data_IF_385120934853
#
_entry.id   IF_385120934853
#
_cell.length_a   1.000
_cell.length_b   1.000
_cell.length_c   1.000
_cell.angle_alpha   90.00
_cell.angle_beta   90.00
_cell.angle_gamma   90.00
#
_symmetry.space_group_name_H-M   'P 1'
#
loop_
_entity.id
_entity.type
_entity.pdbx_description
1 polymer ?
#
# COMPACT_ATOMS: atom_id res chain seq x y z
N UNK A 1 -13.02 5.15 -13.72
CA UNK A 1 -13.69 5.33 -12.60
C UNK A 1 -13.01 6.77 -11.99
N UNK A 2 -13.86 7.67 -11.75
CA UNK A 2 -13.42 9.03 -11.44
C UNK A 2 -13.22 9.56 -10.15
N UNK A 3 -12.36 9.85 -9.48
CA UNK A 3 -12.02 10.51 -7.95
C UNK A 3 -13.16 11.21 -7.66
N UNK A 4 -14.03 10.54 -6.66
CA UNK A 4 -14.34 11.81 -5.53
C UNK A 4 -14.11 12.30 -4.70
N UNK A 5 -14.06 13.57 -4.16
CA UNK A 5 -14.06 14.76 -3.77
C UNK A 5 -14.63 14.19 -2.05
N UNK A 6 -13.78 13.91 -1.12
CA UNK A 6 -14.34 13.14 0.17
C UNK A 6 -14.12 14.36 1.28
N UNK A 7 -12.90 15.35 1.13
CA UNK A 7 -12.20 16.34 1.99
C UNK A 7 -10.95 16.77 2.18
N UNK A 8 -10.45 17.55 2.92
CA UNK A 8 -8.98 18.22 2.65
C UNK A 8 -8.17 18.26 3.71
N UNK A 9 -6.80 17.39 4.15
CA UNK A 9 -5.76 17.47 4.74
C UNK A 9 -5.14 18.80 5.06
N UNK A 10 -5.20 19.50 6.23
CA UNK A 10 -3.94 20.28 5.91
C UNK A 10 -2.81 19.93 6.84
N UNK A 11 -1.58 19.98 6.35
CA UNK A 11 0.11 20.37 7.84
C UNK A 11 0.35 21.39 7.84
N UNK A 12 0.28 21.63 8.72
CA UNK A 12 -0.05 23.31 9.47
C UNK A 12 1.57 23.64 10.52
N UNK A 13 2.04 22.47 11.12
CA UNK A 13 2.65 22.02 12.37
C UNK A 13 3.59 20.99 11.47
N UNK A 14 5.45 21.61 12.28
CA UNK A 14 5.91 20.71 12.56
C UNK A 14 6.44 19.73 13.51
N UNK A 15 6.69 18.59 13.94
CA UNK A 15 6.91 17.97 15.18
C UNK A 15 8.04 18.65 16.17
N UNK A 16 7.78 18.70 17.36
CA UNK A 16 9.05 19.20 18.61
C UNK A 16 10.25 18.94 18.98
N UNK A 17 9.61 17.17 18.30
CA UNK A 17 10.97 16.47 18.84
C UNK A 17 11.01 15.37 17.28
N UNK A 18 11.99 15.05 17.00
CA UNK A 18 11.78 14.27 15.69
C UNK A 18 11.90 12.83 16.35
N UNK A 19 12.71 12.38 16.96
CA UNK A 19 12.44 11.12 17.52
C UNK A 19 11.60 10.53 17.90
N UNK A 20 10.71 11.49 19.04
CA UNK A 20 9.80 11.45 20.16
C UNK A 20 8.78 11.11 18.94
N UNK A 21 8.23 11.71 18.03
CA UNK A 21 6.83 12.25 17.01
C UNK A 21 7.10 11.61 15.80
N UNK A 22 8.61 11.18 14.92
CA UNK A 22 8.25 11.09 13.64
C UNK A 22 8.91 9.43 13.77
N UNK A 23 9.95 9.18 14.32
CA UNK A 23 11.17 7.74 14.89
C UNK A 23 9.90 6.63 15.00
N UNK A 24 9.18 7.12 16.32
CA UNK A 24 8.15 6.62 16.95
C UNK A 24 6.40 5.91 16.52
N UNK A 25 6.79 6.99 15.92
CA UNK A 25 4.95 6.93 15.14
C UNK A 25 5.32 5.18 14.48
N UNK A 26 3.98 4.88 14.69
CA UNK A 26 3.69 3.25 14.53
C UNK A 26 2.21 3.69 13.62
N UNK A 27 2.45 3.71 12.18
CA UNK A 27 1.01 3.39 11.30
C UNK A 27 0.74 2.00 11.21
N UNK A 28 -0.37 1.50 10.73
CA UNK A 28 -0.71 0.26 10.33
C UNK A 28 -1.94 0.16 9.65
N UNK A 29 -2.25 -0.02 8.63
CA UNK A 29 -3.04 -0.68 7.89
C UNK A 29 -4.62 -0.88 8.37
N UNK A 30 -4.34 -1.51 8.92
CA UNK A 30 -5.03 -2.75 10.18
C UNK A 30 -5.76 -1.90 11.56
N UNK A 31 -5.57 -0.43 11.66
CA UNK A 31 -6.05 0.55 12.60
C UNK A 31 -7.10 0.91 11.97
N UNK A 32 -8.33 0.23 11.27
CA UNK A 32 -9.33 0.84 11.05
C UNK A 32 -10.52 1.19 11.71
N UNK A 33 -11.57 1.79 11.55
CA UNK A 33 -12.62 2.02 12.28
C UNK A 33 -13.56 1.44 11.93
N UNK A 34 -14.86 1.50 12.99
CA UNK A 34 -15.94 1.27 12.03
C UNK A 34 -16.66 1.77 10.78
N UNK A 35 -17.22 1.17 10.28
CA UNK A 35 -17.87 1.80 8.72
C UNK A 35 -16.73 1.67 7.34
N UNK A 36 -15.60 1.03 7.80
CA UNK A 36 -14.34 0.44 6.52
C UNK A 36 -13.96 -0.83 7.13
N UNK A 37 -14.00 -1.69 5.91
CA UNK A 37 -13.02 -3.00 5.94
C UNK A 37 -12.61 -3.58 4.87
N UNK A 38 -11.89 -5.04 4.87
CA UNK A 38 -10.89 -5.10 4.15
C UNK A 38 -11.08 -6.05 3.18
N UNK A 39 -10.46 -6.41 1.91
CA UNK A 39 -10.48 -6.44 0.97
C UNK A 39 -9.48 -8.28 1.03
N UNK A 40 -9.86 -9.20 -0.07
CA UNK A 40 -8.88 -10.29 -0.23
C UNK A 40 -7.53 -9.87 -1.22
N UNK A 41 -7.38 -8.82 -1.37
CA UNK A 41 -6.40 -8.26 -2.02
C UNK A 41 -4.96 -9.29 -1.17
N UNK A 42 -4.30 -9.95 -1.93
CA UNK A 42 -3.65 -11.00 -1.18
C UNK A 42 -2.60 -10.41 -0.35
N UNK A 43 -1.73 -8.91 -0.91
CA UNK A 43 -0.75 -8.10 -0.51
C UNK A 43 -0.91 -7.57 0.49
N UNK A 44 -2.48 -6.77 0.78
CA UNK A 44 -2.90 -6.51 1.93
C UNK A 44 -3.00 -7.36 3.29
N UNK A 45 -3.69 -8.46 3.16
CA UNK A 45 -3.57 -9.08 3.91
C UNK A 45 -2.69 -9.79 4.40
N UNK A 46 -1.45 -9.42 3.86
CA UNK A 46 0.10 -10.15 4.27
C UNK A 46 0.42 -8.52 5.78
N UNK A 47 0.14 -7.55 5.04
CA UNK A 47 0.14 -6.44 5.71
C UNK A 47 -0.60 -6.33 7.04
N UNK A 48 -1.44 -6.83 6.87
CA UNK A 48 -2.52 -6.55 8.63
C UNK A 48 -1.50 -7.34 9.75
N UNK A 49 -0.67 -8.88 9.11
CA UNK A 49 0.16 -9.13 10.20
C UNK A 49 1.21 -8.16 10.39
N UNK A 50 2.30 -7.79 9.61
CA UNK A 50 3.52 -7.45 9.41
C UNK A 50 3.98 -6.19 10.51
N UNK A 51 2.45 -5.26 10.28
CA UNK A 51 2.96 -3.81 11.03
C UNK A 51 2.66 -3.76 12.55
N UNK A 52 2.03 -4.85 13.10
CA UNK A 52 1.78 -5.03 14.43
C UNK A 52 2.79 -5.96 15.13
N UNK A 53 3.13 -7.07 14.31
CA UNK A 53 4.57 -7.58 14.97
C UNK A 53 5.98 -6.99 15.05
N UNK A 54 6.27 -6.05 13.96
CA UNK A 54 7.72 -5.57 13.24
C UNK A 54 7.53 -4.06 14.47
N UNK A 55 6.30 -3.66 15.51
CA UNK A 55 6.41 -2.85 16.36
C UNK A 55 7.23 -3.35 17.96
N UNK A 56 7.08 -4.88 18.03
CA UNK A 56 7.78 -5.45 19.18
C UNK A 56 9.23 -5.66 19.61
N UNK A 57 9.98 -5.51 18.20
CA UNK A 57 11.47 -5.05 18.24
C UNK A 57 11.50 -3.74 17.89
N UNK A 58 11.14 -3.30 16.94
CA UNK A 58 11.12 -1.63 16.69
C UNK A 58 11.07 -0.65 17.84
N UNK A 59 9.83 -0.92 18.71
CA UNK A 59 9.57 -0.24 19.97
C UNK A 59 9.61 -0.51 20.61
N UNK A 60 10.21 -2.10 21.39
CA UNK A 60 10.83 -2.49 22.04
C UNK A 60 9.59 -3.40 23.25
N UNK A 61 8.23 -3.50 22.75
CA UNK A 61 7.48 -4.32 23.26
C UNK A 61 5.95 -3.74 22.82
N UNK A 62 5.13 -4.41 23.01
CA UNK A 62 3.30 -4.61 23.11
C UNK A 62 2.93 -3.05 23.23
N UNK A 63 3.26 -2.35 24.46
CA UNK A 63 3.05 -0.75 24.67
C UNK A 63 3.40 -0.21 23.68
N UNK A 64 3.62 -0.46 22.52
CA UNK A 64 3.92 1.21 21.57
C UNK A 64 2.68 1.86 21.32
N UNK A 65 1.40 1.62 21.79
CA UNK A 65 0.34 2.69 21.50
C UNK A 65 0.66 3.42 22.98
N UNK A 66 0.96 3.33 23.74
CA UNK A 66 1.09 4.12 25.01
C UNK A 66 2.06 5.27 24.96
N UNK A 67 3.04 5.07 23.65
CA UNK A 67 4.21 6.13 23.12
C UNK A 67 2.73 7.46 22.82
N UNK A 68 3.68 8.68 23.28
CA UNK A 68 2.54 9.86 22.94
C UNK A 68 1.83 10.16 22.25
N UNK A 69 3.21 9.89 21.02
CA UNK A 69 2.36 10.17 19.41
C UNK A 69 1.73 9.14 18.83
N UNK A 70 1.75 7.80 19.59
CA UNK A 70 0.48 6.99 19.12
C UNK A 70 -0.83 6.70 19.53
N UNK A 71 -0.62 7.23 20.91
CA UNK A 71 -1.94 7.39 21.90
C UNK A 71 -3.41 7.85 20.70
N UNK A 72 -4.75 7.21 21.53
CA UNK A 72 -5.95 7.48 20.65
C UNK A 72 -6.30 8.77 21.49
N UNK A 73 -6.75 9.95 21.38
CA UNK A 73 -7.33 10.57 21.76
C UNK A 73 -8.82 10.26 21.98
N UNK A 74 -9.52 9.29 21.75
CA UNK A 74 -10.23 8.94 22.15
C UNK A 74 -10.27 7.55 23.69
N UNK A 75 -11.54 7.41 24.53
CA UNK A 75 -11.32 6.39 25.35
C UNK A 75 -10.31 4.48 24.81
N UNK A 76 -9.78 4.42 25.58
CA UNK A 76 -9.38 3.25 25.33
C UNK A 76 -9.60 2.19 26.61
N UNK A 77 -10.23 1.08 26.97
CA UNK A 77 -10.28 0.22 27.95
C UNK A 77 -10.27 -1.22 27.72
N UNK A 78 -9.25 -1.98 27.93
CA UNK A 78 -9.35 -3.46 27.63
C UNK A 78 -8.73 -4.29 28.71
N UNK A 79 -8.70 -5.80 29.04
CA UNK A 79 -8.10 -6.22 29.82
C UNK A 79 -6.85 -7.11 29.70
N UNK A 80 -5.48 -5.94 28.61
CA UNK A 80 -4.61 -6.56 28.76
C UNK A 80 -3.81 -5.77 29.76
N UNK A 81 -3.00 -6.60 29.81
CA UNK A 81 -1.94 -6.10 31.14
C UNK A 81 -0.49 -6.00 31.25
N UNK A 82 0.51 -5.75 31.64
CA UNK A 82 1.95 -5.97 31.87
C UNK A 82 2.46 -5.40 30.56
N UNK A 83 3.54 -6.17 29.61
CA UNK A 83 4.59 -5.59 28.87
C UNK A 83 5.73 -4.93 29.21
N UNK A 84 6.57 -4.56 28.25
CA UNK A 84 7.69 -3.91 28.90
C UNK A 84 7.22 -2.49 28.66
N UNK A 85 7.51 -1.39 29.55
CA UNK A 85 7.45 0.10 29.40
C UNK A 85 5.63 0.40 29.51
N UNK A 86 5.41 -0.71 30.71
CA UNK A 86 3.80 -0.30 31.04
C UNK A 86 3.66 1.00 31.57
N UNK A 87 3.05 1.88 30.79
CA UNK A 87 2.83 3.55 31.31
C UNK A 87 1.33 3.04 32.34
N UNK A 88 0.08 2.82 31.56
CA UNK A 88 -0.73 2.81 32.25
C UNK A 88 -1.18 2.12 33.83
N UNK A 89 -1.51 2.24 34.98
CA UNK A 89 -1.60 2.03 35.85
C UNK A 89 -3.34 1.61 35.88
N UNK A 90 -3.83 -0.01 35.47
CA UNK A 90 -4.93 -0.25 35.44
C UNK A 90 -5.61 -0.32 37.39
N UNK A 91 -6.45 -0.03 37.33
CA UNK A 91 -7.45 -0.26 38.73
C UNK A 91 -8.45 -1.39 38.82
N UNK A 92 -8.69 -1.91 37.89
CA UNK A 92 -9.94 -3.02 37.79
C UNK A 92 -9.90 -4.19 37.98
N UNK A 93 -10.11 -4.58 39.52
CA UNK A 93 -10.23 -5.73 40.06
C UNK A 93 -10.21 -6.89 39.11
N UNK A 94 -10.95 -6.87 37.55
CA UNK A 94 -10.47 -7.53 36.80
C UNK A 94 -9.51 -8.07 35.82
N UNK A 95 -9.14 -8.35 35.44
CA UNK A 95 -7.83 -8.62 34.17
C UNK A 95 -8.39 -9.71 32.91
N UNK A 96 -9.81 -10.07 32.92
CA UNK A 96 -10.04 -11.11 32.07
C UNK A 96 -11.71 -10.64 32.05
N UNK A 97 -12.48 -11.02 30.72
CA UNK A 97 -14.04 -11.83 30.85
C UNK A 97 -14.33 -12.68 30.38
N UNK A 98 -15.92 -12.96 30.94
CA UNK A 98 -16.67 -12.75 31.74
C UNK A 98 -16.13 -12.36 33.02
N UNK A 99 -16.48 -11.24 33.20
CA UNK A 99 -16.63 -11.52 35.14
C UNK A 99 -17.61 -10.77 36.15
N UNK A 100 -17.34 -10.91 37.05
CA UNK A 100 -18.86 -10.46 38.25
C UNK A 100 -18.17 -9.36 39.02
N UNK A 101 -16.90 -9.54 39.64
CA UNK A 101 -16.05 -8.88 39.90
C UNK A 101 -15.88 -7.68 39.96
N UNK A 102 -16.01 -7.41 38.51
CA UNK A 102 -16.26 -5.68 38.15
C UNK A 102 -17.45 -5.45 37.35
N UNK A 103 -18.72 -6.14 37.83
CA UNK A 103 -19.86 -6.30 36.72
C UNK A 103 -19.81 -6.62 35.16
N UNK A 104 -18.71 -7.03 34.72
CA UNK A 104 -18.32 -7.28 33.66
C UNK A 104 -17.72 -5.89 32.64
N UNK A 105 -17.27 -4.74 33.22
CA UNK A 105 -16.52 -4.11 32.81
C UNK A 105 -15.03 -4.09 32.14
N UNK A 106 -14.44 -3.69 31.42
CA UNK A 106 -15.49 -3.16 30.35
C UNK A 106 -15.90 -4.12 29.54
N UNK A 107 -17.07 -3.34 28.57
CA UNK A 107 -18.21 -4.54 28.32
C UNK A 107 -17.98 -4.51 26.40
N UNK A 108 -18.02 -5.88 25.58
CA UNK A 108 -18.46 -5.14 24.46
C UNK A 108 -19.96 -4.67 24.04
N UNK A 109 -19.30 -3.81 22.78
CA UNK A 109 -20.47 -2.83 22.39
C UNK A 109 -21.13 -3.73 21.08
N UNK A 110 -22.41 -3.70 21.06
CA UNK A 110 -23.15 -4.37 19.65
C UNK A 110 -22.90 -3.32 18.40
N UNK A 111 -22.73 -3.61 16.94
CA UNK A 111 -22.68 -2.89 16.01
C UNK A 111 -23.85 -1.93 15.62
N UNK A 112 -23.84 -0.40 15.74
CA UNK A 112 -24.58 0.12 15.31
C UNK A 112 -24.34 1.38 14.33
N UNK A 113 -24.83 2.16 13.90
CA UNK A 113 -24.78 3.15 12.90
C UNK A 113 -24.02 4.13 13.55
N UNK A 114 -23.35 4.80 14.65
CA UNK A 114 -22.82 5.18 15.73
C UNK A 114 -22.46 4.86 16.47
N UNK A 115 -20.97 4.87 16.81
CA UNK A 115 -20.83 4.01 18.23
C UNK A 115 -20.68 2.84 18.77
N UNK A 116 -20.76 2.29 17.42
CA UNK A 116 -21.13 0.65 17.86
C UNK A 116 -19.68 -0.25 18.04
N UNK A 117 -19.66 -1.31 18.28
CA UNK A 117 -18.56 -2.30 18.12
C UNK A 117 -17.92 -2.06 16.66
N UNK A 118 -17.04 -2.62 16.41
CA UNK A 118 -16.71 -3.29 14.94
C UNK A 118 -16.90 -4.54 14.49
N UNK A 119 -17.56 -4.54 13.37
CA UNK A 119 -17.77 -6.16 12.97
C UNK A 119 -17.54 -6.14 11.58
N UNK A 120 -16.92 -6.95 10.87
CA UNK A 120 -16.63 -7.47 9.42
C UNK A 120 -17.74 -7.78 8.97
N UNK A 121 -17.66 -7.33 7.63
CA UNK A 121 -18.62 -7.91 6.96
C UNK A 121 -18.81 -9.47 6.47
N UNK A 122 -19.99 -9.88 6.14
CA UNK A 122 -20.00 -11.21 6.27
C UNK A 122 -20.29 -11.61 5.19
N UNK A 123 -18.39 -11.40 4.32
CA UNK A 123 -18.11 -11.85 2.78
C UNK A 123 -18.37 -13.48 2.68
N UNK A 124 -19.26 -13.93 1.96
CA UNK A 124 -19.25 -15.00 1.62
C UNK A 124 -17.96 -15.61 1.04
N UNK A 125 -16.91 -16.84 1.31
CA UNK A 125 -15.95 -17.41 0.63
C UNK A 125 -16.19 -18.91 0.28
N UNK A 126 -15.93 -19.20 -0.21
CA UNK A 126 -16.17 -20.32 -1.24
C UNK A 126 -14.94 -20.13 -1.96
N UNK A 127 -14.14 -21.97 -1.57
CA UNK A 127 -13.36 -21.94 -2.27
C UNK A 127 -12.13 -23.08 -1.55
N UNK A 128 -11.09 -23.66 -1.48
CA UNK A 128 -10.29 -24.84 -1.21
C UNK A 128 -9.22 -24.07 -0.57
N UNK A 129 -7.81 -24.86 0.42
CA UNK A 129 -7.35 -24.26 0.92
C UNK A 129 -5.70 -24.39 0.01
N UNK A 130 -5.63 -23.17 -0.65
CA UNK A 130 -4.24 -23.23 -1.72
C UNK A 130 -3.56 -21.99 -1.66
N UNK A 131 -2.01 -22.61 -1.97
CA UNK A 131 -1.18 -21.77 -2.31
C UNK A 131 -1.10 -21.65 -3.62
N UNK A 132 -1.98 -20.38 -4.27
CA UNK A 132 -1.96 -19.85 -5.19
C UNK A 132 -2.65 -18.67 -6.15
N UNK A 133 -1.45 -18.17 -6.73
CA UNK A 133 -2.11 -16.95 -7.15
C UNK A 133 -3.18 -17.15 -8.62
N UNK A 134 -4.61 -16.29 -8.00
CA UNK A 134 -5.87 -16.32 -8.97
C UNK A 134 -4.89 -15.97 -10.44
N UNK A 135 -5.57 -16.52 -11.86
CA UNK A 135 -5.45 -16.45 -12.64
C UNK A 135 -5.65 -15.11 -13.40
N UNK A 136 -6.42 -14.25 -12.60
CA UNK A 136 -7.10 -12.86 -13.22
C UNK A 136 -5.54 -11.87 -12.73
N UNK A 137 -5.01 -12.30 -12.08
CA UNK A 137 -3.69 -11.40 -11.99
C UNK A 137 -2.32 -11.70 -13.10
N UNK A 138 -2.74 -12.85 -13.93
CA UNK A 138 -1.79 -13.07 -14.74
C UNK A 138 -1.73 -12.12 -16.26
N UNK A 139 -1.76 -10.64 -16.09
CA UNK A 139 -1.55 -9.74 -16.96
C UNK A 139 -0.42 -8.71 -16.04
N UNK A 140 0.61 -8.71 -17.02
CA UNK A 140 1.57 -7.52 -16.15
C UNK A 140 2.11 -6.41 -17.32
N UNK A 141 1.73 -6.33 -18.45
CA UNK A 141 1.95 -5.11 -19.69
C UNK A 141 1.08 -4.12 -20.06
N UNK A 142 -0.15 -4.52 -19.79
CA UNK A 142 -1.35 -3.91 -20.39
C UNK A 142 -1.51 -2.46 -19.72
N UNK A 143 -1.33 -2.18 -17.68
CA UNK A 143 -1.00 -1.17 -17.09
C UNK A 143 -0.08 -0.30 -17.43
N UNK A 144 1.23 -1.03 -17.72
CA UNK A 144 2.75 0.17 -17.70
C UNK A 144 1.77 0.57 -19.28
N UNK A 145 1.47 -0.28 -20.28
CA UNK A 145 1.82 0.42 -21.48
C UNK A 145 0.81 2.04 -21.94
N UNK A 146 -0.07 1.33 -20.76
CA UNK A 146 -1.43 2.45 -20.24
C UNK A 146 -0.79 3.93 -19.64
N UNK A 147 0.40 3.26 -18.73
CA UNK A 147 0.88 4.60 -17.94
C UNK A 147 2.14 5.13 -18.80
N UNK A 148 2.71 4.36 -20.06
CA UNK A 148 3.90 5.38 -20.83
C UNK A 148 2.95 6.10 -21.77
N UNK A 149 1.97 5.44 -22.38
CA UNK A 149 0.94 6.32 -23.66
C UNK A 149 0.38 7.72 -22.75
N UNK A 150 0.19 7.47 -21.43
CA UNK A 150 -0.25 8.73 -20.91
C UNK A 150 0.42 9.76 -20.64
N UNK A 151 1.61 9.86 -20.36
CA UNK A 151 2.72 10.42 -20.56
C UNK A 151 2.93 11.78 -21.36
N UNK A 152 3.22 12.78 -21.19
CA UNK A 152 4.05 13.83 -21.39
C UNK A 152 5.60 13.33 -22.98
N UNK A 153 5.64 14.16 -24.06
CA UNK A 153 6.86 13.78 -24.70
C UNK A 153 8.50 13.69 -23.47
N UNK A 154 8.27 14.82 -23.13
CA UNK A 154 9.39 14.89 -21.85
C UNK A 154 9.33 13.93 -20.73
N UNK A 155 8.00 13.80 -20.23
CA UNK A 155 8.00 12.37 -19.10
C UNK A 155 8.32 11.17 -19.36
N UNK A 156 8.25 10.94 -20.57
CA UNK A 156 8.64 9.70 -21.89
C UNK A 156 10.11 10.00 -21.92
N UNK A 157 10.86 10.73 -22.25
CA UNK A 157 12.33 11.06 -22.17
C UNK A 157 12.73 10.70 -20.67
N UNK A 158 12.01 11.21 -19.50
CA UNK A 158 12.50 10.97 -18.29
C UNK A 158 12.41 9.72 -17.83
N UNK A 159 11.65 8.97 -18.47
CA UNK A 159 11.75 7.69 -17.93
C UNK A 159 12.39 6.68 -18.41
N UNK A 160 12.62 6.92 -20.20
CA UNK A 160 14.01 6.53 -20.78
C UNK A 160 15.33 6.76 -20.01
N UNK A 161 15.32 7.56 -19.88
CA UNK A 161 16.32 8.06 -18.97
C UNK A 161 16.66 7.79 -17.58
N UNK A 162 15.91 7.53 -16.66
CA UNK A 162 15.52 6.80 -15.63
C UNK A 162 16.06 5.67 -15.88
N UNK A 163 15.11 4.70 -16.64
CA UNK A 163 15.74 3.32 -17.07
C UNK A 163 17.10 2.75 -17.39
N UNK A 164 17.63 3.79 -18.72
CA UNK A 164 18.80 3.83 -18.69
C UNK A 164 19.78 4.26 -17.85
N UNK A 165 19.79 5.00 -17.04
CA UNK A 165 20.76 5.46 -15.82
C UNK A 165 20.85 4.01 -15.04
N UNK A 166 19.56 3.49 -14.55
CA UNK A 166 19.52 2.53 -13.49
C UNK A 166 20.46 1.38 -14.21
N UNK A 167 20.23 1.07 -15.15
CA UNK A 167 19.97 -0.66 -16.00
C UNK A 167 22.07 -0.30 -15.95
N UNK A 168 22.50 1.02 -16.39
CA UNK A 168 23.75 1.23 -16.53
C UNK A 168 24.85 1.06 -15.02
N UNK A 169 24.42 1.14 -14.04
CA UNK A 169 24.66 0.43 -12.89
C UNK A 169 24.99 -0.95 -12.73
N UNK A 170 23.92 -1.38 -13.74
CA UNK A 170 24.16 -3.40 -13.57
C UNK A 170 25.27 -3.83 -13.67
N UNK A 171 26.11 -4.42 -13.16
CA UNK A 171 27.28 -4.71 -13.89
C UNK A 171 27.00 -5.94 -14.50
N UNK A 172 26.46 -6.96 -14.72
CA UNK A 172 25.63 -8.05 -15.48
C UNK A 172 25.27 -7.61 -16.32
N UNK A 173 25.69 -7.93 -17.84
CA UNK A 173 25.21 -7.11 -19.22
C UNK A 173 23.70 -8.07 -19.52
N UNK A 174 23.71 -9.29 -19.29
CA UNK A 174 22.04 -10.07 -19.65
C UNK A 174 21.01 -9.70 -18.66
N UNK A 175 21.37 -9.13 -17.78
CA UNK A 175 20.24 -8.91 -16.75
C UNK A 175 19.62 -7.42 -17.25
N UNK A 176 20.70 -6.50 -18.19
CA UNK A 176 19.68 -5.58 -18.92
C UNK A 176 19.19 -5.63 -19.92
N UNK A 177 19.65 -6.90 -20.85
CA UNK A 177 19.00 -7.24 -21.75
C UNK A 177 17.70 -7.97 -21.70
N UNK A 178 17.64 -8.74 -20.26
CA UNK A 178 16.10 -9.11 -20.21
C UNK A 178 15.49 -8.45 -19.41
N UNK A 179 15.90 -7.30 -19.16
CA UNK A 179 15.08 -5.60 -18.65
C UNK A 179 14.41 -5.12 -19.86
N UNK A 180 15.35 -5.17 -21.05
CA UNK A 180 14.98 -4.34 -22.39
C UNK A 180 14.23 -5.48 -22.96
N UNK A 181 13.80 -6.64 -22.68
CA UNK A 181 12.97 -7.70 -23.43
C UNK A 181 11.70 -7.38 -22.57
N UNK A 182 11.28 -7.63 -21.52
CA UNK A 182 10.28 -6.69 -20.35
C UNK A 182 9.68 -5.25 -21.12
N UNK A 183 10.74 -4.63 -21.76
CA UNK A 183 10.42 -3.39 -21.63
C UNK A 183 9.77 -3.29 -23.52
N UNK A 184 10.02 -4.29 -24.35
CA UNK A 184 9.54 -4.61 -25.40
C UNK A 184 7.84 -5.58 -25.46
N UNK A 185 7.52 -6.09 -24.64
CA UNK A 185 5.84 -6.53 -23.84
C UNK A 185 5.49 -4.93 -23.41
N UNK A 186 6.13 -3.71 -23.33
CA UNK A 186 5.30 -3.15 -22.93
C UNK A 186 5.03 -2.08 -24.07
N UNK A 187 6.55 -1.62 -24.80
CA UNK A 187 6.27 -0.69 -25.80
C UNK A 187 7.41 -0.58 -26.34
N UNK A 188 7.27 -1.07 -27.87
CA UNK A 188 8.74 -1.26 -28.76
C UNK A 188 9.93 0.56 -28.86
N UNK A 189 9.04 1.56 -28.54
CA UNK A 189 9.69 2.32 -28.80
C UNK A 189 10.42 2.99 -27.28
N UNK A 190 10.03 2.46 -26.31
CA UNK A 190 10.24 2.49 -25.14
C UNK A 190 11.90 1.44 -25.00
N UNK A 191 11.42 0.38 -25.38
CA UNK A 191 12.36 -0.78 -25.72
C UNK A 191 13.43 -0.47 -26.41
N UNK A 192 13.63 0.19 -27.57
CA UNK A 192 14.72 0.55 -28.51
C UNK A 192 15.20 1.74 -27.56
N UNK A 193 14.64 3.06 -27.35
CA UNK A 193 14.88 4.07 -26.62
C UNK A 193 16.20 3.54 -25.94
N UNK A 194 15.74 2.70 -24.72
CA UNK A 194 16.60 2.05 -23.33
C UNK A 194 17.62 0.79 -24.06
N UNK A 195 17.88 0.48 -25.17
CA UNK A 195 17.99 -0.28 -25.66
C UNK A 195 19.40 0.44 -26.64
N UNK A 196 19.18 1.16 -27.31
CA UNK A 196 20.21 2.27 -27.69
C UNK A 196 21.26 2.87 -26.74
N UNK A 197 20.55 3.08 -25.49
CA UNK A 197 21.56 3.97 -24.49
C UNK A 197 22.35 3.51 -23.93
N UNK A 198 21.92 1.64 -23.44
CA UNK A 198 22.61 0.49 -23.49
C UNK A 198 23.40 0.17 -24.22
N UNK A 199 23.77 0.65 -25.64
CA UNK A 199 24.39 -0.65 -26.54
C UNK A 199 23.89 -1.94 -26.85
N UNK A 200 22.57 -2.12 -26.59
CA UNK A 200 21.55 -3.37 -26.94
C UNK A 200 20.49 -3.47 -28.17
N UNK A 201 21.02 -3.89 -29.03
CA UNK A 201 20.24 -4.13 -30.36
C UNK A 201 18.80 -5.07 -30.00
N UNK A 202 17.80 -4.79 -30.32
CA UNK A 202 16.57 -5.33 -30.58
C UNK A 202 16.79 -7.09 -31.50
N UNK A 203 16.23 -7.85 -31.25
CA UNK A 203 16.22 -8.57 -32.24
C UNK A 203 14.89 -8.08 -32.67
N UNK A 204 14.43 -9.34 -34.30
CA UNK A 204 13.47 -8.97 -35.13
C UNK A 204 12.12 -9.34 -33.92
N UNK A 205 12.43 -10.64 -33.31
CA UNK A 205 11.06 -11.00 -32.59
C UNK A 205 10.69 -10.55 -31.96
N UNK A 206 11.69 -9.21 -31.18
CA UNK A 206 11.40 -8.61 -30.00
C UNK A 206 10.80 -7.26 -30.71
N UNK A 207 10.87 -6.89 -31.89
CA UNK A 207 10.31 -5.93 -32.40
C UNK A 207 9.14 -6.04 -33.12
N UNK A 208 8.69 -7.56 -32.67
CA UNK A 208 7.33 -8.09 -33.56
C UNK A 208 6.84 -8.70 -32.57
N UNK A 209 7.10 -8.18 -31.10
CA UNK A 209 6.11 -8.39 -29.81
C UNK A 209 4.69 -8.24 -29.98
N UNK A 210 3.41 -8.89 -29.96
CA UNK A 210 2.25 -8.48 -30.07
C UNK A 210 2.11 -7.65 -28.91
N UNK A 211 1.90 -6.08 -28.67
CA UNK A 211 1.20 -5.56 -27.47
C UNK A 211 0.36 -5.73 -26.89
N UNK A 212 0.30 -5.44 -25.88
CA UNK A 212 -1.17 -5.50 -24.82
C UNK A 212 -2.11 -4.52 -25.33
N UNK A 213 -2.85 -5.42 -25.21
CA UNK A 213 -4.59 -4.63 -25.59
C UNK A 213 -5.11 -3.39 -24.49
N UNK A 214 -5.54 -2.56 -24.99
CA UNK A 214 -5.89 -1.33 -24.09
C UNK A 214 -6.54 -1.95 -22.93
N UNK A 215 -6.61 -1.08 -21.78
CA UNK A 215 -7.35 -1.41 -20.07
C UNK A 215 -8.85 -1.16 -20.67
N UNK A 216 -9.71 -1.84 -20.64
CA UNK A 216 -10.68 -1.65 -20.78
C UNK A 216 -11.33 -0.54 -22.15
N UNK A 217 -10.81 -0.65 -23.08
CA UNK A 217 -10.45 0.23 -24.19
C UNK A 217 -10.23 1.66 -24.05
N UNK A 218 -9.54 1.67 -23.10
CA UNK A 218 -8.83 3.19 -22.35
C UNK A 218 -6.87 2.68 -23.20
N UNK A 219 -6.54 3.69 -24.11
CA UNK A 219 -5.25 3.70 -24.44
C UNK A 219 -4.28 4.42 -24.01
N UNK A 220 -5.10 5.52 -22.85
CA UNK A 220 -3.93 6.70 -22.56
C UNK A 220 -5.10 7.59 -21.07
N UNK A 221 -4.57 7.30 -20.23
CA UNK A 221 -5.52 8.16 -19.17
C UNK A 221 -4.31 10.07 -18.69
N UNK A 222 -4.72 11.11 -19.10
CA UNK A 222 -3.96 12.06 -18.86
C UNK A 222 -4.13 12.52 -17.54
N UNK A 223 -4.80 11.40 -16.14
CA UNK A 223 -4.56 11.80 -14.97
C UNK A 223 -3.40 11.10 -14.46
N UNK A 224 -2.92 10.37 -15.08
CA UNK A 224 -2.07 9.76 -14.99
C UNK A 224 -0.22 10.45 -15.39
N UNK A 225 -0.32 11.47 -15.94
CA UNK A 225 0.72 12.67 -16.43
C UNK A 225 0.78 13.93 -15.01
N UNK A 226 2.12 14.10 -14.53
CA UNK A 226 2.25 14.92 -14.19
C UNK A 226 1.93 16.13 -14.16
N UNK A 227 1.95 16.56 -15.19
CA UNK A 227 1.82 17.99 -15.89
C UNK A 227 -0.04 17.83 -16.14
N UNK A 228 -1.26 18.81 -15.44
CA UNK A 228 -2.27 18.79 -15.56
C UNK A 228 -2.57 19.57 -17.15
N UNK A 229 -3.21 18.44 -17.89
CA UNK A 229 -3.26 19.22 -19.42
C UNK A 229 -4.60 20.42 -18.81
N UNK A 230 -4.48 21.83 -19.79
CA UNK A 230 -5.29 23.09 -19.72
C UNK A 230 -6.57 22.51 -19.53
N UNK A 231 -7.39 22.41 -18.26
CA UNK A 231 -8.43 23.19 -18.02
C UNK A 231 -9.03 24.14 -19.61
N UNK A 232 -9.78 23.71 -20.69
CA UNK A 232 -10.40 24.51 -21.56
C UNK A 232 -11.28 25.57 -20.83
N UNK A 233 -11.43 26.31 -21.22
CA UNK A 233 -12.07 27.85 -19.99
C UNK A 233 -13.48 27.67 -21.19
#
# INVERSE_FOLDING_TARGET
>A
MPVQRVGRMVLNRNPDNFFAENEQAAFHPGHIVPGIDFSNDPLLQGRLFSYTDTQISRLGGPNFHEIPINRPTCPYHNFQRDGMHRMDIDTNPANYEPNSINDNWPRETPPAAKRGGFESLAERVDGEKIRQRSPSFGEYYAQPRLFWLSQTPIEQQHIIDGFSFELSKVVRTWIRERVVDHLAHIDTKLAEAVGANLGIELSDDQRNITLPAPVNGVEKDPASASTPTPKAM
#
